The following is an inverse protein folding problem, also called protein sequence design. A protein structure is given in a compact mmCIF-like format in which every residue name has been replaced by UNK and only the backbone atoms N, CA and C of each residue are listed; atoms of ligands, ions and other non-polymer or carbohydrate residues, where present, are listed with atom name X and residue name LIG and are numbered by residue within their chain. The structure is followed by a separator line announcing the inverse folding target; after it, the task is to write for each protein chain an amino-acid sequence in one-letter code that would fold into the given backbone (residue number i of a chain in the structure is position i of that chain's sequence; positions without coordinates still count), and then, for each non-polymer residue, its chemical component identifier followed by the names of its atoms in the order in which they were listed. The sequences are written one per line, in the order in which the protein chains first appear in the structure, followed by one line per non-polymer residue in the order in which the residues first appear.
data_IF_244936645477
#
_entry.id   IF_244936645477
#
_cell.length_a   1.000
_cell.length_b   1.000
_cell.length_c   1.000
_cell.angle_alpha   90.00
_cell.angle_beta   90.00
_cell.angle_gamma   90.00
#
_symmetry.space_group_name_H-M   'P 1'
#
loop_
_entity.id
_entity.type
_entity.pdbx_description
1 polymer ?
#
# COMPACT_ATOMS: atom_id res chain seq x y z
N UNK A 1 -31.75 -5.34 4.39
CA UNK A 1 -30.57 -5.55 5.38
C UNK A 1 -29.34 -5.20 4.38
N UNK A 2 -28.80 -4.24 5.10
CA UNK A 2 -27.47 -3.25 4.44
C UNK A 2 -26.26 -4.18 4.98
N UNK A 3 -25.64 -4.76 4.06
CA UNK A 3 -24.73 -5.49 4.34
C UNK A 3 -23.34 -4.70 5.27
N UNK A 4 -23.26 -4.77 5.64
CA UNK A 4 -21.14 -4.23 6.46
C UNK A 4 -20.46 -5.07 6.03
N UNK A 5 -19.40 -4.56 5.15
CA UNK A 5 -18.28 -5.27 5.05
C UNK A 5 -17.03 -4.15 5.97
N UNK A 6 -15.92 -5.39 5.86
CA UNK A 6 -14.76 -5.00 6.56
C UNK A 6 -13.60 -4.94 5.09
N UNK A 7 -13.13 -3.85 4.27
CA UNK A 7 -12.47 -4.01 2.67
C UNK A 7 -11.27 -3.58 3.10
N UNK A 8 -10.09 -4.04 2.58
CA UNK A 8 -8.62 -3.85 2.43
C UNK A 8 -8.81 -3.40 1.15
N UNK A 9 -8.45 -1.51 1.18
CA UNK A 9 -8.29 -1.10 0.26
C UNK A 9 -6.65 -0.71 -0.03
N UNK A 10 -6.15 -0.97 -1.28
CA UNK A 10 -4.37 -0.95 -1.60
C UNK A 10 -4.37 0.19 -2.49
N UNK A 11 -3.15 1.24 -2.34
CA UNK A 11 -2.77 1.67 -3.23
C UNK A 11 -0.94 2.20 -3.10
N UNK A 12 -0.52 1.97 -3.74
CA UNK A 12 0.95 2.91 -3.90
C UNK A 12 1.03 4.02 -3.16
N UNK A 13 0.04 5.12 -3.15
CA UNK A 13 0.07 6.43 -2.33
C UNK A 13 -1.18 6.96 -1.47
N UNK A 14 -0.79 7.30 -0.36
CA UNK A 14 -2.22 7.41 0.51
C UNK A 14 -1.64 9.25 0.85
N UNK A 15 -2.06 9.60 -0.18
CA UNK A 15 -2.05 11.36 -0.32
C UNK A 15 -2.34 11.34 -1.83
N UNK A 16 -2.84 12.77 -1.98
CA UNK A 16 -3.27 12.73 -3.50
C UNK A 16 -1.79 13.65 -4.06
N UNK A 17 -1.89 12.15 -5.20
CA UNK A 17 -0.73 12.73 -6.06
C UNK A 17 -1.29 12.97 -7.51
N UNK A 18 -2.12 12.25 -7.57
CA UNK A 18 -3.10 12.48 -9.31
C UNK A 18 -4.48 11.40 -9.15
N UNK A 19 -4.59 11.67 -10.18
CA UNK A 19 -6.48 11.48 -10.45
C UNK A 19 -6.73 9.93 -10.17
N UNK A 20 -6.05 8.77 -9.70
CA UNK A 20 -5.94 7.26 -9.42
C UNK A 20 -5.95 7.55 -7.85
N UNK A 21 -5.40 8.61 -6.81
CA UNK A 21 -5.30 8.80 -5.58
C UNK A 21 -6.80 9.71 -5.48
N UNK A 22 -7.27 9.90 -5.94
CA UNK A 22 -8.53 11.02 -6.11
C UNK A 22 -9.88 9.96 -6.28
N UNK A 23 -9.44 9.05 -7.00
CA UNK A 23 -10.83 8.08 -7.69
C UNK A 23 -10.38 6.82 -5.96
N UNK A 24 -9.34 6.66 -5.41
CA UNK A 24 -9.45 5.75 -4.37
C UNK A 24 -9.81 6.79 -3.36
N UNK A 25 -9.62 7.73 -3.00
CA UNK A 25 -10.13 8.57 -1.82
C UNK A 25 -11.94 8.71 -1.67
N UNK A 26 -12.11 8.86 -2.93
CA UNK A 26 -13.62 9.58 -3.12
C UNK A 26 -14.04 7.86 -2.90
N UNK A 27 -13.52 6.52 -3.68
CA UNK A 27 -14.32 5.30 -3.29
C UNK A 27 -14.66 4.88 -2.05
N UNK A 28 -13.12 5.37 -1.40
CA UNK A 28 -12.84 5.05 0.25
C UNK A 28 -14.06 6.02 1.23
N UNK A 29 -14.49 6.97 0.64
CA UNK A 29 -15.38 8.01 1.68
C UNK A 29 -16.97 7.82 1.35
N UNK A 30 -16.93 7.29 -0.10
CA UNK A 30 -18.53 6.44 -0.59
C UNK A 30 -18.88 5.13 0.33
N UNK A 31 -18.04 4.27 0.26
CA UNK A 31 -17.95 2.99 1.10
C UNK A 31 -18.22 3.06 2.50
N UNK A 32 -17.13 4.06 3.22
CA UNK A 32 -17.34 4.45 4.30
C UNK A 32 -18.87 5.21 4.65
N UNK A 33 -19.65 5.74 4.02
CA UNK A 33 -20.61 6.62 3.97
C UNK A 33 -21.95 5.63 3.88
N UNK A 34 -21.57 4.75 3.31
CA UNK A 34 -22.57 3.43 3.11
C UNK A 34 -22.99 2.59 4.40
N UNK A 35 -21.69 2.49 5.16
CA UNK A 35 -21.41 1.72 6.97
C UNK A 35 -20.67 0.70 6.66
N UNK A 36 -19.65 0.70 5.37
CA UNK A 36 -18.49 -0.49 5.51
C UNK A 36 -16.92 0.32 5.99
N UNK A 37 -16.63 -0.44 7.09
CA UNK A 37 -14.74 -0.27 7.36
C UNK A 37 -14.34 -0.28 6.51
N UNK A 38 -13.36 0.78 6.20
CA UNK A 38 -12.56 0.61 4.62
C UNK A 38 -10.93 0.90 5.65
N UNK A 39 -10.52 0.04 5.20
CA UNK A 39 -8.88 0.18 5.92
C UNK A 39 -7.39 -0.08 5.09
N UNK A 40 -7.16 0.94 5.00
CA UNK A 40 -5.85 1.15 3.63
C UNK A 40 -4.88 0.47 4.04
N UNK A 41 -4.15 0.57 2.67
CA UNK A 41 -2.79 -0.17 3.03
C UNK A 41 -2.00 0.39 1.74
N UNK A 42 -0.67 1.29 2.19
CA UNK A 42 0.43 1.48 1.38
C UNK A 42 1.56 1.70 1.45
N UNK A 43 2.03 2.55 1.15
CA UNK A 43 3.65 3.12 0.98
C UNK A 43 3.88 3.97 2.25
N UNK A 44 4.82 4.27 3.13
CA UNK A 44 4.94 4.91 4.36
C UNK A 44 5.37 6.46 3.72
N UNK A 45 5.18 7.13 3.35
CA UNK A 45 5.22 8.93 3.29
C UNK A 45 5.12 10.18 4.19
N UNK A 46 5.62 11.01 3.75
CA UNK A 46 5.61 11.81 4.72
C UNK A 46 3.89 12.98 4.42
N UNK A 47 3.48 12.76 3.31
CA UNK A 47 2.45 13.27 2.72
C UNK A 47 0.85 12.66 2.94
N UNK A 48 1.48 11.29 3.33
CA UNK A 48 0.28 10.31 3.74
C UNK A 48 -0.89 11.13 4.59
N UNK A 49 -1.88 10.99 4.79
CA UNK A 49 -2.95 11.61 5.30
C UNK A 49 -3.01 10.15 6.87
N UNK A 50 -3.19 10.83 7.32
CA UNK A 50 -2.73 10.06 9.25
C UNK A 50 -3.91 8.88 9.11
N UNK A 51 -3.26 7.62 9.70
CA UNK A 51 -4.21 6.32 9.46
C UNK A 51 -4.01 5.39 11.10
N UNK A 52 -4.95 5.13 11.38
CA UNK A 52 -4.59 3.95 12.20
C UNK A 52 -3.59 2.96 12.47
N UNK A 53 -3.53 2.85 10.95
CA UNK A 53 -3.13 0.90 10.14
C UNK A 53 -1.68 1.88 9.76
N UNK A 54 -0.97 2.93 10.06
CA UNK A 54 -0.11 3.39 9.45
C UNK A 54 1.26 2.70 9.82
N UNK A 55 1.16 1.91 10.79
CA UNK A 55 2.89 0.66 11.25
C UNK A 55 2.36 -0.43 10.61
N UNK A 56 1.71 -0.33 9.89
CA UNK A 56 1.13 -1.55 8.71
C UNK A 56 2.39 -0.90 7.17
N UNK A 57 2.11 0.16 6.86
CA UNK A 57 2.48 0.58 6.26
C UNK A 57 3.88 0.06 5.26
N UNK A 58 3.99 0.17 4.11
CA UNK A 58 5.38 -0.45 3.07
C UNK A 58 6.70 0.80 3.30
N UNK A 59 7.49 0.77 4.41
CA UNK A 59 8.74 1.24 4.61
C UNK A 59 9.45 1.63 3.42
N UNK A 60 9.32 3.37 2.88
CA UNK A 60 9.60 3.28 1.50
C UNK A 60 11.57 2.89 1.78
N UNK A 61 11.81 2.27 1.44
CA UNK A 61 13.40 1.52 1.02
C UNK A 61 14.42 2.55 0.01
N UNK A 62 14.64 3.36 1.34
CA UNK A 62 16.09 4.10 1.24
C UNK A 62 16.93 3.54 0.81
N UNK A 63 17.13 3.46 -0.20
CA UNK A 63 18.57 2.93 -1.02
C UNK A 63 19.40 4.12 -0.58
N UNK A 64 20.31 3.84 0.35
CA UNK A 64 21.54 4.10 0.96
C UNK A 64 22.62 3.57 -0.09
N UNK A 65 22.70 4.01 -1.14
CA UNK A 65 23.49 3.63 -2.15
C UNK A 65 25.07 4.24 -2.31
N UNK A 66 25.31 4.97 -1.02
CA UNK A 66 26.65 5.03 -0.51
C UNK A 66 28.06 4.61 -0.81
N UNK A 67 27.79 3.46 -1.18
CA UNK A 67 28.60 2.43 -1.81
C UNK A 67 29.10 2.35 -3.17
N UNK A 68 30.14 3.23 -3.43
CA UNK A 68 31.42 3.10 -4.69
C UNK A 68 31.29 1.41 -5.62
N UNK A 69 30.51 0.67 -4.80
CA UNK A 69 31.46 -0.87 -5.29
C UNK A 69 30.28 -1.50 -6.17
N UNK A 70 28.97 -1.18 -6.64
CA UNK A 70 27.52 -1.87 -6.83
C UNK A 70 27.10 -1.13 -8.39
N UNK A 71 28.22 -0.55 -8.81
CA UNK A 71 27.58 0.52 -10.40
C UNK A 71 27.80 -0.62 -11.21
N UNK A 72 28.61 -1.51 -11.15
CA UNK A 72 29.17 -2.45 -12.57
C UNK A 72 28.29 -3.70 -12.46
N UNK A 73 27.13 -4.47 -11.77
CA UNK A 73 26.73 -5.29 -12.51
C UNK A 73 24.93 -4.59 -12.34
N UNK A 74 24.35 -4.91 -13.42
CA UNK A 74 22.73 -4.60 -13.88
C UNK A 74 21.54 -5.54 -13.33
N UNK A 75 21.73 -5.91 -11.82
CA UNK A 75 21.19 -6.82 -11.16
C UNK A 75 20.25 -5.80 -9.91
N UNK A 76 20.91 -4.71 -9.56
CA UNK A 76 19.89 -4.19 -8.71
C UNK A 76 18.65 -3.85 -8.46
N UNK A 77 18.10 -3.49 -9.42
CA UNK A 77 16.97 -2.93 -9.59
C UNK A 77 15.84 -4.56 -9.21
N UNK A 78 16.38 -5.74 -9.90
CA UNK A 78 15.83 -6.87 -9.36
C UNK A 78 15.87 -7.20 -8.19
N UNK A 79 17.07 -7.10 -7.45
CA UNK A 79 17.07 -7.66 -6.21
C UNK A 79 16.42 -6.44 -5.37
N UNK A 80 16.25 -4.92 -5.56
CA UNK A 80 15.58 -4.10 -5.20
C UNK A 80 13.93 -4.49 -4.97
N UNK A 81 13.83 -4.69 -6.16
CA UNK A 81 12.81 -5.08 -6.46
C UNK A 81 11.80 -6.17 -4.79
N UNK A 82 12.48 -6.89 -5.26
CA UNK A 82 12.50 -8.64 -4.68
C UNK A 82 12.27 -8.10 -3.08
N UNK A 83 13.32 -7.32 -2.46
CA UNK A 83 13.36 -6.82 -0.99
C UNK A 83 11.75 -6.51 -0.52
N UNK A 84 11.71 -5.05 -1.66
CA UNK A 84 10.24 -4.50 -1.60
C UNK A 84 9.22 -5.43 -1.82
N UNK A 85 9.12 -6.26 -2.44
CA UNK A 85 7.76 -7.02 -2.67
C UNK A 85 8.00 -7.85 -0.87
N UNK A 86 9.00 -8.89 -0.78
CA UNK A 86 9.10 -9.51 0.78
C UNK A 86 8.68 -8.33 1.36
N UNK A 87 9.37 -6.94 2.36
CA UNK A 87 8.52 -6.15 2.78
C UNK A 87 7.48 -5.84 2.67
N UNK A 88 6.61 -5.96 1.47
CA UNK A 88 5.04 -5.69 1.46
C UNK A 88 4.42 -6.95 1.76
N UNK A 89 4.98 -8.05 1.84
CA UNK A 89 4.50 -8.99 1.68
C UNK A 89 4.62 -9.21 3.30
N UNK A 90 5.16 -9.31 3.88
CA UNK A 90 5.47 -8.98 5.74
C UNK A 90 4.04 -8.38 5.97
N UNK A 91 4.55 -6.75 6.09
CA UNK A 91 3.29 -6.00 6.32
C UNK A 91 2.16 -6.23 6.26
N UNK A 92 1.55 -7.00 4.87
CA UNK A 92 0.26 -7.22 4.85
C UNK A 92 -0.16 -8.28 5.79
N UNK A 93 0.99 -9.41 5.57
CA UNK A 93 0.48 -10.59 6.08
C UNK A 93 0.65 -10.20 7.94
N UNK A 94 0.84 -9.29 8.77
CA UNK A 94 0.90 -8.39 9.92
C UNK A 94 -0.42 -7.91 10.11
N UNK A 95 -0.80 -7.04 9.02
CA UNK A 95 -2.07 -6.58 9.24
C UNK A 95 -3.26 -8.05 8.98
N UNK A 96 -3.26 -9.08 8.38
CA UNK A 96 -4.23 -10.17 7.88
C UNK A 96 -4.48 -10.71 9.26
N UNK A 97 -3.13 -11.13 9.78
CA UNK A 97 -2.86 -11.40 11.45
C UNK A 97 -4.19 -10.55 12.31
N UNK A 98 -4.03 -9.69 12.39
CA UNK A 98 -4.90 -8.94 13.67
C UNK A 98 -6.39 -8.26 12.50
N UNK A 99 -6.51 -8.42 11.55
CA UNK A 99 -7.84 -7.68 10.96
C UNK A 99 -8.61 -8.89 9.94
N UNK A 100 -9.60 -9.46 10.27
CA UNK A 100 -10.61 -10.39 8.77
C UNK A 100 -11.15 -9.49 7.89
N UNK A 101 -11.02 -9.32 6.39
CA UNK A 101 -11.12 -8.89 5.09
C UNK A 101 -12.47 -9.71 4.64
N UNK A 102 -13.64 -9.08 4.19
CA UNK A 102 -14.07 -9.78 3.83
C UNK A 102 -13.87 -9.57 2.43
N UNK A 103 -13.27 -8.83 1.69
CA UNK A 103 -12.40 -8.08 0.25
C UNK A 103 -11.20 -7.53 -0.10
N UNK A 104 -10.59 -7.85 -0.54
CA UNK A 104 -9.39 -6.69 -0.86
C UNK A 104 -10.16 -5.79 -1.87
N UNK A 105 -9.29 -4.96 -2.56
CA UNK A 105 -9.85 -3.80 -3.52
C UNK A 105 -8.00 -3.38 -3.79
N UNK A 106 -7.72 -3.89 -4.79
CA UNK A 106 -6.60 -3.39 -5.26
C UNK A 106 -6.27 -2.59 -6.34
N UNK A 107 -5.91 -0.88 -6.44
CA UNK A 107 -6.07 0.08 -7.02
C UNK A 107 -4.76 0.16 -7.36
N UNK A 108 -4.41 0.73 -9.21
CA UNK A 108 -2.95 1.02 -9.83
C UNK A 108 -2.21 -0.28 -9.86
N UNK A 109 -2.96 -1.65 -10.07
CA UNK A 109 -2.22 -2.70 -10.48
C UNK A 109 -1.89 -2.61 -11.89
N UNK A 110 -0.95 -1.53 -12.31
CA UNK A 110 -0.59 -1.00 -13.68
C UNK A 110 0.62 -1.63 -14.37
N UNK A 111 1.14 -1.86 -14.96
CA UNK A 111 2.38 -2.41 -15.45
C UNK A 111 2.97 -3.58 -14.79
N UNK A 112 2.91 -4.65 -15.07
CA UNK A 112 3.29 -6.16 -14.98
C UNK A 112 2.34 -7.16 -13.66
N UNK A 113 1.44 -7.98 -14.35
CA UNK A 113 1.09 -9.01 -14.48
C UNK A 113 2.21 -9.96 -15.37
#
# INVERSE_FOLDING_TARGET
MKYRLKILMINKYYFIKGGSERCFFDLKALLESKGHEVIPFAMADDQNVESKYDSYFVDSINYDFDSKLNRLLSAPKVFGRMTYSLHAKRKIEELLSKEKFDVAHLHMIEHQI
#
